data_IF_483524493106
#
_entry.id   IF_483524493106
#
_cell.length_a   1.000
_cell.length_b   1.000
_cell.length_c   1.000
_cell.angle_alpha   90.00
_cell.angle_beta   90.00
_cell.angle_gamma   90.00
#
_symmetry.space_group_name_H-M   'P 1'
#
loop_
_entity.id
_entity.type
_entity.pdbx_description
1 polymer ?
#
# COMPACT_ATOMS: atom_id res chain seq x y z
N UNK A 1 -54.42 34.86 -11.95
CA UNK A 1 -54.13 33.63 -11.16
C UNK A 1 -53.34 33.09 -11.55
N UNK A 2 -52.18 32.56 -11.56
CA UNK A 2 -51.73 31.26 -10.24
C UNK A 2 -52.43 30.68 -10.60
N UNK A 3 -51.49 28.87 -10.43
CA UNK A 3 -50.45 28.60 -10.41
C UNK A 3 -50.22 27.27 -11.75
N UNK A 4 -49.18 26.26 -12.22
CA UNK A 4 -47.91 26.68 -12.14
C UNK A 4 -47.20 26.17 -13.16
N UNK A 5 -45.79 25.97 -13.48
CA UNK A 5 -44.90 25.10 -14.32
C UNK A 5 -44.19 24.09 -13.41
N UNK A 6 -44.44 22.82 -13.64
CA UNK A 6 -43.51 21.68 -13.05
C UNK A 6 -42.56 20.83 -13.72
N UNK A 7 -41.50 21.94 -13.30
CA UNK A 7 -39.73 21.59 -14.31
C UNK A 7 -39.45 19.78 -13.46
N UNK A 8 -39.66 19.01 -13.73
CA UNK A 8 -38.84 17.59 -13.52
C UNK A 8 -37.48 17.79 -13.29
N UNK A 9 -37.06 18.74 -12.51
CA UNK A 9 -35.40 18.66 -12.35
C UNK A 9 -35.16 16.95 -11.49
N UNK A 10 -34.32 16.59 -12.03
CA UNK A 10 -33.82 15.06 -12.26
C UNK A 10 -32.37 15.86 -11.19
N UNK A 11 -33.25 16.06 -9.82
CA UNK A 11 -31.78 15.86 -8.85
C UNK A 11 -31.47 14.63 -9.19
N UNK A 12 -30.34 14.13 -9.64
CA UNK A 12 -28.94 13.44 -8.70
C UNK A 12 -28.88 13.48 -7.77
N UNK A 13 -29.45 13.33 -6.75
CA UNK A 13 -29.08 13.12 -5.28
C UNK A 13 -28.04 12.08 -5.36
N UNK A 14 -27.18 12.74 -5.59
CA UNK A 14 -25.67 11.96 -5.21
C UNK A 14 -25.89 11.62 -3.75
N UNK A 15 -26.02 10.75 -3.19
CA UNK A 15 -26.24 10.26 -1.92
C UNK A 15 -24.65 10.41 -1.71
N UNK A 16 -24.51 11.35 -1.35
CA UNK A 16 -23.29 11.26 -0.45
C UNK A 16 -23.37 10.61 0.86
N UNK A 17 -22.98 9.39 0.93
CA UNK A 17 -22.59 8.07 1.78
C UNK A 17 -20.91 8.83 1.96
N UNK A 18 -21.22 10.07 2.84
CA UNK A 18 -19.79 9.98 4.03
C UNK A 18 -19.98 8.86 4.58
N UNK A 19 -19.64 7.20 4.71
CA UNK A 19 -19.47 6.22 5.05
C UNK A 19 -17.96 6.83 5.46
N UNK A 20 -17.56 6.80 6.44
CA UNK A 20 -16.72 7.90 7.17
C UNK A 20 -15.22 7.34 6.97
N UNK A 21 -14.57 7.47 5.61
CA UNK A 21 -13.32 7.14 5.73
C UNK A 21 -12.16 7.12 6.98
N UNK A 22 -12.04 5.39 7.40
CA UNK A 22 -11.31 5.09 8.40
C UNK A 22 -10.37 4.56 8.30
N UNK A 23 -9.50 5.94 8.29
CA UNK A 23 -7.48 5.69 8.30
C UNK A 23 -7.73 5.09 9.57
N UNK A 24 -6.98 3.81 9.45
CA UNK A 24 -7.19 2.79 10.64
C UNK A 24 -5.68 3.47 11.47
N UNK A 25 -4.85 3.74 10.94
CA UNK A 25 -3.07 4.01 10.97
C UNK A 25 -2.51 5.16 10.17
N UNK A 26 -1.98 5.87 10.91
CA UNK A 26 -0.70 6.73 9.73
C UNK A 26 0.21 7.34 10.84
N UNK A 27 1.56 6.83 10.30
CA UNK A 27 3.09 6.69 11.38
C UNK A 27 3.84 7.25 9.89
N UNK A 28 5.06 8.84 10.54
CA UNK A 28 5.78 9.13 9.77
C UNK A 28 7.15 7.77 9.74
N UNK A 29 7.27 6.74 10.53
CA UNK A 29 8.72 5.91 10.86
C UNK A 29 10.02 6.55 11.15
N UNK A 30 9.90 7.81 10.82
CA UNK A 30 11.03 8.78 11.53
C UNK A 30 11.20 8.87 13.05
N UNK A 31 12.27 8.13 13.34
CA UNK A 31 12.61 8.19 14.59
C UNK A 31 11.94 7.17 15.94
N UNK A 32 10.95 5.91 15.00
CA UNK A 32 10.28 4.90 15.90
C UNK A 32 9.11 5.36 16.19
N UNK A 33 8.70 6.79 15.43
CA UNK A 33 7.15 6.60 14.96
C UNK A 33 6.15 6.05 14.29
N UNK A 34 6.04 4.49 14.80
CA UNK A 34 4.99 3.77 14.23
C UNK A 34 3.94 4.13 14.47
N UNK A 35 3.08 4.68 14.94
CA UNK A 35 1.75 5.59 14.52
C UNK A 35 0.68 4.36 14.91
N UNK A 36 0.86 3.36 16.08
CA UNK A 36 -0.12 2.34 16.46
C UNK A 36 1.06 1.04 16.11
N UNK A 37 1.66 0.94 15.29
CA UNK A 37 2.47 -0.48 14.90
C UNK A 37 3.32 -0.39 16.14
N UNK A 38 3.73 -1.34 15.93
CA UNK A 38 5.33 -2.04 16.65
C UNK A 38 5.81 -3.08 16.50
N UNK A 39 7.21 -2.95 16.36
CA UNK A 39 7.98 -4.20 16.02
C UNK A 39 7.42 -5.18 16.48
N UNK A 40 8.34 -6.50 16.13
CA UNK A 40 8.12 -7.80 16.39
C UNK A 40 9.13 -8.35 16.25
N UNK A 41 9.85 -8.92 17.13
CA UNK A 41 10.89 -9.93 17.37
C UNK A 41 10.29 -11.31 16.70
N UNK A 42 10.67 -11.98 15.30
CA UNK A 42 9.55 -13.22 14.98
C UNK A 42 10.45 -14.45 15.22
N UNK A 43 11.70 -14.70 16.20
CA UNK A 43 12.44 -15.86 16.16
C UNK A 43 11.47 -16.18 17.61
N UNK A 44 11.03 -17.76 17.11
CA UNK A 44 10.36 -18.43 18.16
C UNK A 44 11.27 -20.07 19.17
N UNK A 45 12.20 -19.72 18.51
CA UNK A 45 13.03 -20.93 18.86
C UNK A 45 14.84 -20.55 18.12
N UNK A 46 15.72 -20.97 18.63
CA UNK A 46 17.05 -20.27 18.40
C UNK A 46 17.56 -21.58 17.20
N UNK A 47 17.28 -21.19 15.83
CA UNK A 47 17.64 -21.47 14.78
C UNK A 47 17.70 -21.12 13.51
N UNK A 48 18.27 -19.43 14.43
CA UNK A 48 18.78 -18.75 13.55
C UNK A 48 20.40 -19.10 13.01
N UNK A 49 20.70 -18.93 11.21
CA UNK A 49 21.52 -19.68 11.03
C UNK A 49 23.12 -18.96 11.46
N UNK A 50 23.23 -17.59 11.60
CA UNK A 50 23.76 -17.09 12.54
C UNK A 50 24.51 -16.70 13.75
N UNK A 51 23.11 -17.40 14.52
CA UNK A 51 23.15 -17.54 16.18
C UNK A 51 23.39 -16.50 16.82
N UNK A 52 22.55 -15.09 16.49
CA UNK A 52 23.10 -13.93 17.37
C UNK A 52 21.56 -13.15 18.06
N UNK A 53 20.60 -13.74 17.53
CA UNK A 53 19.47 -12.85 18.01
C UNK A 53 18.36 -13.67 18.14
N UNK A 54 17.80 -14.73 19.13
CA UNK A 54 16.26 -15.38 19.16
C UNK A 54 15.79 -14.97 20.60
N UNK A 55 14.44 -14.41 19.92
CA UNK A 55 13.54 -14.59 21.11
C UNK A 55 13.37 -14.46 22.76
N UNK A 56 14.99 -13.62 23.04
CA UNK A 56 14.89 -12.76 24.08
C UNK A 56 14.26 -11.53 24.30
N UNK A 57 13.47 -11.21 23.22
CA UNK A 57 12.90 -9.71 23.36
C UNK A 57 13.90 -8.39 23.15
N UNK A 58 15.19 -8.77 22.64
CA UNK A 58 16.11 -7.63 22.23
C UNK A 58 15.87 -7.15 20.97
N UNK A 59 14.58 -6.05 20.86
CA UNK A 59 14.65 -5.37 19.67
C UNK A 59 15.64 -4.60 19.09
N UNK A 60 16.82 -4.94 19.78
CA UNK A 60 18.13 -3.91 19.52
C UNK A 60 18.61 -4.33 18.26
N UNK A 61 18.48 -5.56 17.58
CA UNK A 61 19.55 -6.35 16.67
C UNK A 61 18.30 -6.93 15.53
N UNK A 62 16.92 -6.93 15.55
CA UNK A 62 15.99 -7.09 14.68
C UNK A 62 16.02 -7.07 13.69
N UNK A 63 16.89 -6.01 12.73
CA UNK A 63 17.27 -5.66 11.64
C UNK A 63 16.25 -4.41 11.39
N UNK A 64 16.16 -3.71 12.18
CA UNK A 64 15.38 -2.25 11.83
C UNK A 64 16.17 -1.32 12.50
N UNK A 65 16.32 -0.11 11.90
CA UNK A 65 16.92 0.98 12.22
C UNK A 65 16.31 1.99 12.23
N UNK A 66 15.66 2.90 13.42
CA UNK A 66 15.19 3.88 13.26
C UNK A 66 16.42 5.39 12.79
N UNK A 67 15.43 6.14 11.83
CA UNK A 67 16.37 7.30 11.23
C UNK A 67 15.41 8.56 11.61
N UNK A 68 16.46 9.24 11.08
CA UNK A 68 15.59 10.92 10.82
C UNK A 68 14.68 11.03 9.56
N UNK A 69 15.12 10.18 8.89
CA UNK A 69 14.48 9.75 7.45
C UNK A 69 13.45 8.97 6.98
N UNK A 70 13.28 7.48 8.13
CA UNK A 70 12.39 6.36 8.51
C UNK A 70 13.24 5.80 8.83
N UNK A 71 12.24 4.55 8.79
CA UNK A 71 12.95 3.34 9.21
C UNK A 71 13.39 2.60 8.42
N UNK A 72 14.95 2.11 8.80
CA UNK A 72 15.70 1.44 7.49
C UNK A 72 15.71 -0.15 7.98
N UNK A 73 15.62 -1.21 7.28
CA UNK A 73 15.57 -2.46 7.21
C UNK A 73 17.30 -2.87 7.20
N UNK A 74 17.76 -3.58 7.58
CA UNK A 74 18.91 -3.86 7.66
C UNK A 74 19.18 -5.69 8.16
N UNK A 75 20.27 -6.30 7.24
CA UNK A 75 20.55 -7.30 6.63
C UNK A 75 21.00 -8.18 8.25
N UNK A 76 20.36 -8.89 8.73
CA UNK A 76 20.46 -9.80 9.99
C UNK A 76 21.34 -11.07 9.51
N UNK A 77 20.75 -11.07 8.76
CA UNK A 77 21.17 -13.02 8.01
C UNK A 77 22.42 -12.80 7.00
N UNK A 78 22.98 -14.11 6.94
CA UNK A 78 24.62 -14.29 6.10
C UNK A 78 23.98 -14.59 4.72
N UNK A 79 22.55 -14.51 4.38
CA UNK A 79 22.67 -14.22 3.42
C UNK A 79 21.76 -12.56 2.66
N UNK A 80 22.00 -12.16 3.50
CA UNK A 80 21.72 -10.90 2.82
C UNK A 80 20.12 -10.24 3.54
N UNK A 81 19.66 -11.18 4.05
CA UNK A 81 18.54 -11.20 4.12
C UNK A 81 17.87 -9.68 5.66
N UNK A 82 16.67 -9.35 6.02
CA UNK A 82 16.44 -8.84 7.36
C UNK A 82 14.83 -9.98 7.62
N UNK A 83 14.85 -10.07 8.87
CA UNK A 83 14.51 -10.43 9.46
C UNK A 83 13.23 -9.96 10.93
N UNK A 84 13.53 -8.21 10.74
CA UNK A 84 12.57 -7.66 10.90
C UNK A 84 11.44 -7.48 10.70
N UNK A 85 10.27 -7.30 11.59
CA UNK A 85 8.70 -6.90 11.30
C UNK A 85 8.16 -5.56 12.07
N UNK A 86 7.59 -4.74 11.81
CA UNK A 86 6.64 -3.84 12.15
C UNK A 86 5.37 -4.07 11.58
N UNK A 87 4.42 -4.22 12.53
CA UNK A 87 3.02 -4.48 12.77
C UNK A 87 1.83 -3.65 13.30
N UNK A 88 0.99 -4.17 12.41
CA UNK A 88 -0.43 -2.70 12.64
C UNK A 88 -1.69 -4.16 12.85
N UNK A 89 -2.14 -4.22 13.95
CA UNK A 89 -3.33 -4.79 13.97
C UNK A 89 -4.35 -4.39 13.73
N UNK A 90 -4.95 -4.82 12.30
CA UNK A 90 -5.84 -4.53 11.96
C UNK A 90 -7.01 -5.57 12.09
N UNK A 91 -7.75 -5.81 12.99
CA UNK A 91 -8.79 -6.94 12.94
C UNK A 91 -9.31 -6.76 15.00
N UNK A 92 -9.74 -7.94 14.73
CA UNK A 92 -11.10 -8.06 15.70
C UNK A 92 -10.79 -7.84 17.48
N UNK A 93 -10.01 -7.53 18.05
CA UNK A 93 -9.38 -7.41 18.95
C UNK A 93 -9.59 -6.20 19.08
N UNK A 94 -10.51 -5.12 18.38
CA UNK A 94 -11.29 -4.35 19.19
C UNK A 94 -12.65 -4.70 19.32
N UNK A 95 -13.14 -5.13 20.67
CA UNK A 95 -13.86 -5.98 21.07
C UNK A 95 -15.78 -5.84 20.84
N UNK A 96 -15.97 -6.65 19.95
CA UNK A 96 -17.31 -6.85 19.56
C UNK A 96 -18.41 -5.59 19.00
N UNK A 97 -17.55 -5.24 18.16
CA UNK A 97 -18.80 -4.37 17.42
C UNK A 97 -18.48 -3.51 15.91
N UNK A 98 -17.05 -3.75 15.38
CA UNK A 98 -16.73 -3.57 13.88
C UNK A 98 -16.22 -4.39 13.45
N UNK A 99 -16.24 -5.13 12.52
CA UNK A 99 -15.58 -5.64 11.45
C UNK A 99 -15.09 -4.99 10.38
N UNK A 100 -13.89 -4.83 10.74
CA UNK A 100 -13.19 -4.60 9.45
C UNK A 100 -13.64 -4.87 8.06
N UNK A 101 -13.96 -3.57 6.87
CA UNK A 101 -13.87 -4.23 6.03
C UNK A 101 -12.80 -4.10 5.14
N UNK A 102 -11.47 -3.87 5.39
CA UNK A 102 -10.16 -3.50 4.96
C UNK A 102 -9.84 -4.70 4.10
N UNK A 103 -10.36 -6.43 4.30
CA UNK A 103 -10.19 -7.78 3.74
C UNK A 103 -10.91 -7.48 2.29
N UNK A 104 -11.96 -6.40 2.37
CA UNK A 104 -13.00 -6.73 0.93
C UNK A 104 -12.68 -5.18 0.15
N UNK A 105 -11.91 -4.03 0.64
CA UNK A 105 -11.72 -3.03 0.19
C UNK A 105 -10.83 -2.30 1.34
N UNK A 106 -9.69 -1.84 0.69
CA UNK A 106 -8.52 -1.45 1.65
C UNK A 106 -7.51 -0.77 1.06
N UNK A 107 -6.70 -0.25 0.91
CA UNK A 107 -5.63 1.01 0.72
C UNK A 107 -4.06 0.83 1.69
N UNK A 108 -3.19 0.71 0.88
CA UNK A 108 -2.13 0.97 1.84
C UNK A 108 -1.06 2.36 0.90
N UNK A 109 -0.76 3.31 2.01
CA UNK A 109 0.57 4.07 1.46
C UNK A 109 1.70 4.01 2.15
N UNK A 110 2.80 4.09 1.44
CA UNK A 110 3.51 3.71 1.65
C UNK A 110 4.82 4.67 0.88
N UNK A 111 6.23 5.66 1.66
CA UNK A 111 6.73 6.36 1.03
C UNK A 111 8.39 5.22 0.98
N UNK A 112 9.00 4.75 -0.05
CA UNK A 112 9.83 4.02 -0.13
C UNK A 112 11.18 4.09 -0.92
N UNK A 113 12.19 4.15 -0.57
CA UNK A 113 13.60 4.02 -0.92
C UNK A 113 14.51 2.73 -0.58
N UNK A 114 14.65 2.48 -1.81
CA UNK A 114 15.44 1.56 -2.19
C UNK A 114 16.88 2.03 -2.41
N UNK A 115 18.08 1.19 -1.29
CA UNK A 115 19.49 1.61 -1.49
C UNK A 115 20.21 0.48 -2.22
N UNK A 116 20.88 1.28 -3.55
CA UNK A 116 21.37 0.42 -4.84
C UNK A 116 22.84 -0.58 -4.24
N UNK A 117 23.21 -0.34 -3.05
CA UNK A 117 24.53 -0.80 -2.76
C UNK A 117 24.06 -2.04 -1.57
N UNK A 118 22.82 -1.98 -1.13
CA UNK A 118 22.89 -2.73 0.35
C UNK A 118 20.99 -3.66 -0.27
N UNK A 119 20.70 -3.55 -1.14
CA UNK A 119 19.13 -3.89 -1.68
C UNK A 119 19.08 -5.20 -1.92
N UNK A 120 18.85 -6.08 -0.79
CA UNK A 120 18.00 -7.65 -1.20
C UNK A 120 16.94 -7.85 -1.48
N UNK A 121 16.61 -8.90 -2.51
CA UNK A 121 14.91 -9.08 -3.06
C UNK A 121 14.25 -9.69 -1.63
N UNK A 122 13.29 -9.60 -1.24
CA UNK A 122 12.38 -9.81 -0.53
C UNK A 122 10.94 -8.84 -0.40
N UNK A 123 9.78 -9.61 0.61
CA UNK A 123 9.02 -9.06 0.84
C UNK A 123 8.77 -8.22 1.38
N UNK A 124 8.16 -6.84 1.04
CA UNK A 124 7.73 -5.59 1.16
C UNK A 124 6.61 -5.83 2.26
N UNK A 125 5.51 -6.33 2.28
CA UNK A 125 4.73 -6.31 3.19
C UNK A 125 3.65 -7.41 3.17
N UNK A 126 2.99 -7.56 3.76
CA UNK A 126 1.65 -9.30 3.97
C UNK A 126 1.49 -8.38 5.09
N UNK A 127 -0.05 -9.59 5.01
CA UNK A 127 -1.07 -9.34 6.32
C UNK A 127 -0.66 -10.97 6.36
N UNK A 128 -1.66 -11.52 7.99
CA UNK A 128 -1.68 -13.08 8.28
C UNK A 128 -2.76 -13.07 8.79
N UNK A 129 -3.45 -14.45 8.03
CA UNK A 129 -4.49 -15.30 8.36
C UNK A 129 -4.54 -15.85 9.63
N UNK A 130 -5.59 -15.88 10.62
CA UNK A 130 -5.98 -16.45 11.23
C UNK A 130 -5.26 -16.65 12.95
N UNK A 131 -3.69 -16.27 12.39
CA UNK A 131 -2.86 -16.34 13.65
C UNK A 131 -2.79 -15.02 14.97
N UNK A 132 -2.53 -14.91 15.82
CA UNK A 132 -2.03 -13.85 16.43
C UNK A 132 -0.51 -14.74 16.85
N UNK A 133 -0.19 -15.13 15.95
CA UNK A 133 1.38 -15.81 15.95
C UNK A 133 2.00 -15.05 14.58
N UNK A 134 3.53 -14.55 14.55
CA UNK A 134 4.11 -14.09 12.94
C UNK A 134 4.74 -15.53 12.48
N UNK A 135 4.12 -16.17 12.76
CA UNK A 135 5.06 -17.59 11.88
C UNK A 135 3.69 -19.04 11.77
N UNK A 136 4.16 -19.12 10.18
CA UNK A 136 3.19 -20.85 10.35
C UNK A 136 1.63 -20.22 9.91
N UNK A 137 1.26 -18.85 9.87
CA UNK A 137 0.46 -18.36 8.73
C UNK A 137 0.61 -18.40 7.69
N UNK A 138 -0.95 -18.05 6.85
CA UNK A 138 -0.68 -17.70 5.41
C UNK A 138 -1.55 -16.62 5.39
N UNK A 139 -0.71 -15.33 4.37
CA UNK A 139 -1.03 -14.52 3.68
C UNK A 139 -2.72 -14.45 2.49
N UNK A 140 -3.23 -12.95 2.50
CA UNK A 140 -4.10 -13.04 1.65
C UNK A 140 -3.33 -11.81 0.82
N UNK A 141 -2.92 -10.74 1.13
CA UNK A 141 -2.12 -9.67 0.52
C UNK A 141 -0.65 -10.04 0.72
N UNK A 142 -0.12 -9.75 -0.20
CA UNK A 142 1.34 -9.77 -0.53
C UNK A 142 2.30 -9.11 -1.48
N UNK A 143 3.08 -8.26 -1.21
CA UNK A 143 3.76 -7.32 -2.10
C UNK A 143 5.79 -8.25 -1.82
N UNK A 144 6.52 -8.10 -3.16
CA UNK A 144 7.41 -8.19 -3.09
C UNK A 144 8.63 -7.11 -3.99
N UNK A 145 9.63 -7.18 -3.49
CA UNK A 145 11.25 -6.03 -4.16
C UNK A 145 11.94 -7.34 -5.04
N UNK A 146 12.33 -7.24 -5.60
CA UNK A 146 13.32 -7.89 -6.98
C UNK A 146 14.12 -6.94 -7.98
N UNK A 147 15.50 -6.69 -7.08
CA UNK A 147 16.49 -6.69 -8.10
C UNK A 147 16.24 -7.19 -9.54
N UNK A 148 16.07 -6.27 -10.60
CA UNK A 148 16.29 -6.62 -11.68
C UNK A 148 17.82 -6.36 -12.66
N UNK A 149 18.13 -6.85 -13.63
CA UNK A 149 18.98 -6.72 -14.29
C UNK A 149 18.41 -5.47 -15.09
N UNK A 150 19.16 -4.18 -15.65
CA UNK A 150 18.62 -3.34 -16.26
C UNK A 150 18.51 -3.72 -17.75
N UNK A 151 18.61 -2.51 -18.75
CA UNK A 151 19.12 -2.62 -20.13
C UNK A 151 20.10 -3.61 -20.85
N UNK A 152 21.26 -3.70 -19.49
CA UNK A 152 22.44 -4.52 -20.59
C UNK A 152 22.55 -5.57 -19.70
N UNK A 153 21.50 -6.46 -19.22
CA UNK A 153 21.31 -7.93 -19.09
C UNK A 153 22.28 -8.16 -17.46
N UNK A 154 23.17 -7.04 -16.80
CA UNK A 154 24.14 -7.42 -15.86
C UNK A 154 23.01 -7.13 -14.70
N UNK A 155 23.98 -7.67 -13.62
CA UNK A 155 23.73 -7.57 -12.16
C UNK A 155 24.77 -6.66 -11.34
N UNK A 156 23.96 -5.67 -10.25
CA UNK A 156 25.40 -5.03 -9.64
C UNK A 156 25.97 -3.69 -10.46
N UNK A 157 25.26 -3.30 -11.65
CA UNK A 157 25.53 -2.38 -12.33
C UNK A 157 25.01 -0.92 -12.35
N UNK A 158 25.10 0.29 -12.95
CA UNK A 158 24.70 1.54 -12.64
C UNK A 158 23.21 1.48 -13.20
N UNK A 159 22.47 0.95 -13.68
CA UNK A 159 21.37 0.69 -14.58
C UNK A 159 20.61 -0.92 -14.21
N UNK A 160 20.76 -1.20 -13.06
CA UNK A 160 20.19 -2.45 -11.92
C UNK A 160 19.01 -1.55 -11.72
N UNK A 161 17.41 -2.47 -11.66
CA UNK A 161 16.62 -1.67 -11.65
C UNK A 161 15.78 -2.00 -10.16
N UNK A 162 14.43 -1.81 -9.65
CA UNK A 162 13.89 -2.47 -8.91
C UNK A 162 12.39 -3.19 -9.95
N UNK A 163 12.08 -4.19 -9.18
CA UNK A 163 10.52 -4.59 -9.37
C UNK A 163 9.94 -4.66 -8.43
N UNK A 164 8.62 -4.15 -8.76
CA UNK A 164 7.80 -4.27 -7.56
C UNK A 164 6.35 -5.04 -8.02
N UNK A 165 6.34 -6.11 -7.01
CA UNK A 165 4.95 -6.91 -7.52
C UNK A 165 4.15 -6.43 -6.59
N UNK A 166 2.80 -6.92 -6.96
CA UNK A 166 1.22 -7.11 -6.33
C UNK A 166 0.62 -8.10 -5.83
N UNK A 167 0.64 -8.59 -5.03
CA UNK A 167 -0.28 -10.57 -5.38
C UNK A 167 -0.60 -10.31 -4.44
N UNK A 168 -1.82 -11.45 -4.28
CA UNK A 168 -2.85 -11.76 -3.09
C UNK A 168 -3.21 -13.04 -3.62
N UNK A 169 -3.26 -13.87 -2.20
CA UNK A 169 -3.46 -15.63 -1.73
C UNK A 169 -4.95 -15.38 -1.80
N UNK A 170 -5.49 -16.80 -2.71
CA UNK A 170 -6.60 -16.99 -2.91
C UNK A 170 -6.86 -18.78 -3.22
N UNK A 171 -7.72 -19.39 -2.19
CA UNK A 171 -7.65 -21.05 -2.22
C UNK A 171 -6.09 -21.40 -1.99
N UNK A 172 -4.94 -21.14 -1.65
CA UNK A 172 -3.66 -21.89 -1.70
C UNK A 172 -2.91 -21.81 -3.09
N UNK A 173 -3.32 -20.60 -3.59
CA UNK A 173 -2.39 -20.09 -5.08
C UNK A 173 -2.61 -18.78 -4.60
N UNK A 174 -1.15 -18.20 -5.20
CA UNK A 174 -0.68 -16.84 -5.35
C UNK A 174 -1.07 -16.25 -6.48
N UNK A 175 -1.95 -15.39 -6.46
CA UNK A 175 -2.02 -14.57 -7.72
C UNK A 175 -1.41 -12.91 -8.07
N UNK A 176 -0.87 -12.97 -9.48
CA UNK A 176 -0.05 -11.37 -9.44
C UNK A 176 -0.56 -10.72 -9.94
N UNK A 177 -1.19 -9.62 -9.49
CA UNK A 177 -2.05 -8.61 -9.96
C UNK A 177 -1.21 -7.44 -11.08
N UNK A 178 0.21 -7.36 -11.15
CA UNK A 178 0.91 -6.74 -11.89
C UNK A 178 2.52 -6.63 -11.04
N UNK A 179 2.87 -6.03 -11.76
CA UNK A 179 4.48 -5.48 -11.57
C UNK A 179 4.28 -4.44 -11.98
N UNK A 180 5.64 -3.01 -11.52
CA UNK A 180 6.55 -1.79 -11.80
C UNK A 180 7.64 -2.17 -11.49
N UNK A 181 8.33 -1.00 -12.69
CA UNK A 181 9.93 -0.85 -12.72
C UNK A 181 9.94 0.44 -12.09
N UNK A 182 11.30 0.91 -10.56
CA UNK A 182 11.43 1.70 -10.29
C UNK A 182 12.89 1.58 -10.33
N UNK A 183 13.24 2.76 -10.47
CA UNK A 183 14.73 3.24 -10.13
C UNK A 183 15.65 3.15 -8.44
N UNK A 184 16.51 2.87 -8.40
CA UNK A 184 17.08 2.67 -7.25
C UNK A 184 18.07 4.20 -7.02
N UNK A 185 17.89 4.27 -5.61
CA UNK A 185 18.47 5.37 -4.81
C UNK A 185 17.29 7.09 -5.30
N UNK A 186 16.10 6.55 -5.42
CA UNK A 186 15.27 7.34 -5.62
C UNK A 186 13.91 7.05 -4.88
N UNK A 187 12.98 8.10 -4.16
CA UNK A 187 12.50 8.01 -3.44
C UNK A 187 10.94 8.19 -3.76
N UNK A 188 9.89 7.37 -3.77
CA UNK A 188 8.59 6.90 -4.25
C UNK A 188 7.59 7.05 -3.21
N UNK A 189 6.17 7.51 -3.40
CA UNK A 189 5.03 7.29 -3.22
C UNK A 189 4.36 5.72 -3.96
N UNK A 190 4.35 4.90 -2.80
CA UNK A 190 3.67 3.81 -2.94
C UNK A 190 2.41 3.02 -2.70
N UNK A 191 1.18 3.23 -3.51
CA UNK A 191 0.07 2.92 -3.13
C UNK A 191 -0.14 1.60 -3.46
N UNK A 192 -1.23 0.65 -2.61
CA UNK A 192 -1.67 -0.15 -2.87
C UNK A 192 -3.04 -0.19 -2.70
N UNK A 193 -3.91 -0.81 -3.50
CA UNK A 193 -5.40 -0.24 -3.45
C UNK A 193 -5.72 -1.65 -3.72
N UNK A 194 -7.51 -2.29 -2.92
CA UNK A 194 -8.03 -3.08 -3.40
C UNK A 194 -9.62 -3.03 -3.09
N UNK A 195 -10.93 -3.67 -3.73
CA UNK A 195 -12.13 -3.61 -3.80
C UNK A 195 -12.57 -2.10 -4.34
N UNK A 196 -11.66 -1.74 -5.33
CA UNK A 196 -12.06 -0.74 -6.37
C UNK A 196 -13.42 -0.65 -7.07
N UNK A 197 -13.85 0.48 -7.70
CA UNK A 197 -14.82 0.67 -8.62
C UNK A 197 -14.75 0.67 -9.86
N UNK A 198 -13.25 0.76 -10.17
CA UNK A 198 -12.96 0.68 -11.46
C UNK A 198 -11.55 -0.73 -12.00
N UNK A 199 -11.01 -0.72 -10.70
CA UNK A 199 -10.36 -2.29 -10.85
C UNK A 199 -10.08 -2.76 -9.18
N UNK A 200 -10.35 -4.25 -9.43
CA UNK A 200 -10.35 -5.29 -8.07
C UNK A 200 -8.74 -4.49 -7.37
N UNK A 201 -7.94 -4.67 -7.91
CA UNK A 201 -6.64 -4.34 -7.42
C UNK A 201 -6.16 -3.19 -8.36
N UNK A 202 -5.17 -2.17 -7.99
CA UNK A 202 -3.97 -1.23 -8.42
C UNK A 202 -2.79 -0.98 -7.57
N UNK A 203 -1.90 -0.65 -8.22
CA UNK A 203 -0.82 -0.42 -7.74
C UNK A 203 -0.48 0.93 -8.45
N UNK A 204 -0.36 1.80 -7.41
CA UNK A 204 -0.02 3.12 -7.75
C UNK A 204 1.24 3.84 -7.03
N UNK A 205 1.89 5.11 -8.18
CA UNK A 205 3.60 4.70 -7.81
C UNK A 205 3.16 6.70 -8.25
N UNK A 206 3.68 7.74 -7.16
CA UNK A 206 3.64 9.16 -7.25
C UNK A 206 2.30 9.74 -8.13
N UNK A 207 1.10 8.68 -7.83
CA UNK A 207 -0.12 9.14 -7.68
C UNK A 207 -0.54 9.22 -9.08
N UNK A 208 0.51 7.89 -9.84
CA UNK A 208 -0.07 7.17 -11.45
C UNK A 208 -0.25 5.86 -10.91
N UNK A 209 -1.50 5.63 -11.60
CA UNK A 209 -1.89 3.61 -11.62
C UNK A 209 -0.41 2.93 -12.72
N UNK A 210 0.42 2.37 -12.19
CA UNK A 210 1.17 1.64 -12.97
C UNK A 210 0.91 0.39 -13.22
N UNK A 211 0.31 -0.47 -12.23
CA UNK A 211 -0.54 -1.64 -13.21
C UNK A 211 -2.16 -1.78 -12.15
N UNK A 212 -3.03 -2.78 -12.80
CA UNK A 212 -4.37 -2.92 -12.30
C UNK A 212 -4.23 -4.75 -12.53
N UNK A 213 -5.43 -5.20 -12.06
CA UNK A 213 -6.31 -6.83 -12.49
C UNK A 213 -7.41 -6.63 -12.11
N UNK A 214 -8.36 -6.92 -12.68
CA UNK A 214 -9.99 -7.14 -12.46
C UNK A 214 -10.24 -8.62 -12.83
N UNK A 215 -10.32 -9.58 -11.21
CA UNK A 215 -10.10 -10.87 -10.86
C UNK A 215 -11.83 -11.38 -11.07
N UNK A 216 -12.33 -12.78 -11.39
CA UNK A 216 -13.39 -12.75 -11.93
C UNK A 216 -13.63 -14.35 -10.16
N UNK A 217 -12.92 -14.08 -9.34
CA UNK A 217 -12.65 -14.96 -8.35
C UNK A 217 -13.50 -15.21 -7.52
N UNK A 218 -14.32 -13.81 -7.67
CA UNK A 218 -15.34 -13.78 -6.73
C UNK A 218 -15.10 -12.87 -5.14
N UNK A 219 -15.23 -12.74 -3.97
CA UNK A 219 -15.14 -12.11 -2.45
C UNK A 219 -13.59 -12.19 -2.66
N UNK A 220 -13.33 -11.56 -1.88
CA UNK A 220 -11.87 -11.72 -1.87
C UNK A 220 -11.31 -12.49 -0.72
N UNK A 221 -9.97 -13.45 -0.15
CA UNK A 221 -9.33 -13.81 0.65
C UNK A 221 -10.34 -14.91 1.01
N UNK A 222 -9.92 -15.68 1.99
CA UNK A 222 -10.57 -17.57 2.61
C UNK A 222 -11.86 -17.36 3.21
N UNK A 223 -12.60 -17.84 3.20
CA UNK A 223 -14.06 -18.22 3.48
C UNK A 223 -14.58 -18.05 4.74
N UNK A 224 -13.27 -18.42 5.82
CA UNK A 224 -13.96 -18.74 6.98
C UNK A 224 -13.60 -17.35 8.04
N UNK A 225 -14.07 -16.97 9.00
CA UNK A 225 -14.39 -16.17 10.35
C UNK A 225 -13.00 -15.43 9.99
N UNK A 226 -13.04 -14.22 10.08
CA UNK A 226 -12.19 -12.85 10.34
C UNK A 226 -10.67 -12.87 10.15
N UNK A 227 -10.56 -12.38 8.91
CA UNK A 227 -9.01 -12.04 8.45
C UNK A 227 -8.50 -10.42 7.95
N UNK A 228 -7.17 -10.38 7.96
CA UNK A 228 -6.58 -9.85 8.79
C UNK A 228 -6.99 -9.50 9.82
N UNK A 229 -6.13 -9.68 11.36
CA UNK A 229 -5.97 -9.33 12.36
C UNK A 229 -4.31 -8.68 12.38
N UNK A 230 -3.84 -8.57 11.52
CA UNK A 230 -1.89 -7.94 11.29
C UNK A 230 -1.71 -7.48 9.70
N UNK A 231 -1.12 -6.84 9.61
CA UNK A 231 -0.69 -6.21 8.16
C UNK A 231 0.73 -5.88 9.31
N UNK A 232 1.46 -6.54 8.18
CA UNK A 232 3.22 -6.07 8.84
C UNK A 232 3.71 -5.44 7.51
N UNK A 233 5.07 -4.57 7.71
CA UNK A 233 5.55 -3.93 7.06
C UNK A 233 6.80 -5.34 7.11
N UNK A 234 7.46 -5.53 5.94
CA UNK A 234 7.99 -6.86 6.23
C UNK A 234 7.40 -7.87 5.25
N UNK A 235 8.05 -9.32 5.68
CA UNK A 235 7.48 -10.30 5.49
C UNK A 235 6.85 -10.85 6.83
N UNK A 236 5.10 -11.54 6.63
CA UNK A 236 4.77 -12.50 7.57
C UNK A 236 4.13 -13.53 7.67
N UNK A 237 4.62 -14.09 6.66
CA UNK A 237 4.39 -15.33 6.35
C UNK A 237 5.04 -16.37 6.23
N UNK A 238 6.39 -16.68 5.93
CA UNK A 238 7.13 -17.91 5.85
C UNK A 238 8.59 -17.89 6.17
N UNK A 239 8.80 -17.07 7.22
CA UNK A 239 10.08 -16.92 8.71
C UNK A 239 10.37 -17.75 8.96
N UNK A 240 12.20 -18.16 8.55
CA UNK A 240 12.58 -18.99 9.51
C UNK A 240 12.37 -20.29 8.36
N UNK A 241 11.65 -20.67 7.49
CA UNK A 241 11.95 -22.23 6.88
C UNK A 241 12.00 -21.26 5.14
N UNK A 242 11.49 -20.37 4.84
CA UNK A 242 11.76 -19.84 3.21
C UNK A 242 12.65 -18.75 3.15
N UNK A 243 14.08 -19.13 2.06
CA UNK A 243 14.93 -18.24 1.91
C UNK A 243 14.44 -17.48 0.99
N UNK A 244 13.68 -16.97 0.67
CA UNK A 244 12.84 -16.53 -0.49
C UNK A 244 11.75 -15.49 -0.10
N UNK A 245 11.62 -15.50 0.76
CA UNK A 245 10.24 -14.79 1.46
C UNK A 245 10.41 -13.78 1.58
N UNK A 246 11.97 -13.65 2.72
CA UNK A 246 12.18 -12.77 3.68
C UNK A 246 11.93 -11.11 3.75
N UNK A 247 11.91 -10.45 4.96
CA UNK A 247 11.91 -8.41 4.27
C UNK A 247 12.79 -8.13 3.21
N UNK A 248 12.52 -7.14 2.75
CA UNK A 248 13.81 -6.38 1.77
C UNK A 248 15.03 -5.55 2.47
N UNK A 249 16.04 -6.09 3.09
CA UNK A 249 16.68 -5.35 3.47
C UNK A 249 17.53 -4.45 2.29
N UNK A 250 17.98 -3.05 2.93
CA UNK A 250 18.55 -2.19 2.15
C UNK A 250 17.66 -1.49 1.56
N UNK A 251 16.89 -0.88 2.30
CA UNK A 251 15.46 -0.28 2.01
C UNK A 251 14.64 0.71 2.95
N UNK A 252 14.43 1.53 3.02
CA UNK A 252 14.02 3.11 4.05
C UNK A 252 12.73 2.69 3.32
N UNK A 253 11.58 3.12 5.00
CA UNK A 253 10.57 2.97 4.74
C UNK A 253 9.76 4.34 5.44
N UNK A 254 8.99 4.98 4.67
CA UNK A 254 8.47 6.43 6.05
C UNK A 254 7.26 6.62 5.35
N UNK A 255 6.56 7.56 6.32
CA UNK A 255 5.01 8.16 5.73
C UNK A 255 3.90 7.00 5.44
N UNK A 256 4.07 5.87 5.97
CA UNK A 256 3.07 4.54 6.33
C UNK A 256 1.20 5.23 6.81
N UNK A 257 0.88 4.97 5.44
CA UNK A 257 -0.71 5.41 6.33
C UNK A 257 -1.72 4.18 5.77
N UNK A 258 -2.92 3.67 6.50
CA UNK A 258 -3.59 2.45 6.13
C UNK A 258 -4.97 2.77 6.21
N UNK A 259 -5.56 2.30 5.12
CA UNK A 259 -7.32 2.63 5.50
C UNK A 259 -8.46 1.74 4.89
N UNK A 260 -9.06 1.43 5.85
CA UNK A 260 -10.38 0.24 5.96
C UNK A 260 -11.12 0.85 4.71
N UNK A 261 -10.73 1.41 3.69
CA UNK A 261 -11.47 1.80 2.48
C UNK A 261 -10.61 1.63 0.98
N UNK A 262 -11.29 1.49 -0.47
CA UNK A 262 -10.83 2.22 -1.73
C UNK A 262 -10.30 3.47 -1.63
N UNK A 263 -8.94 3.85 -1.75
CA UNK A 263 -8.58 5.29 -1.96
C UNK A 263 -8.49 5.22 -3.58
N UNK A 264 -9.02 6.04 -4.46
CA UNK A 264 -8.52 5.81 -5.87
C UNK A 264 -6.94 7.02 -5.78
N UNK A 265 -5.89 7.16 -6.67
CA UNK A 265 -4.70 7.37 -6.29
C UNK A 265 -4.06 6.32 -5.41
N UNK A 266 -4.03 5.32 -4.84
CA UNK A 266 -3.58 4.76 -3.34
C UNK A 266 -3.73 5.83 -2.29
N UNK A 267 -4.43 6.84 -2.43
CA UNK A 267 -4.33 7.82 -1.17
C UNK A 267 -2.57 8.65 -1.61
N UNK A 268 -1.97 8.35 -2.43
CA UNK A 268 -1.02 9.01 -3.07
C UNK A 268 -1.44 10.57 -3.24
N UNK A 269 -0.45 11.48 -2.77
CA UNK A 269 -0.90 13.09 -3.17
C UNK A 269 0.24 13.88 -3.52
N UNK A 270 -0.02 14.69 -4.69
CA UNK A 270 -0.88 14.62 -5.44
C UNK A 270 -1.31 14.10 -6.58
N UNK A 271 -3.00 13.16 -6.55
CA UNK A 271 -3.05 12.14 -7.75
C UNK A 271 -2.28 12.70 -8.99
N UNK A 272 -1.47 11.88 -9.95
CA UNK A 272 -1.28 12.46 -11.00
C UNK A 272 -1.67 12.89 -12.24
N UNK A 273 -2.16 14.03 -12.16
CA UNK A 273 -2.57 14.60 -13.41
C UNK A 273 -3.32 14.25 -14.05
N UNK A 274 -4.99 13.96 -13.60
CA UNK A 274 -5.98 15.29 -13.50
C UNK A 274 -5.70 16.40 -13.52
N UNK A 275 -5.61 17.16 -14.20
CA UNK A 275 -5.11 18.83 -13.98
C UNK A 275 -6.22 19.23 -12.89
N UNK A 276 -6.08 19.39 -11.69
CA UNK A 276 -6.93 20.94 -11.06
C UNK A 276 -6.92 22.03 -12.08
N UNK A 277 -8.16 22.17 -13.16
CA UNK A 277 -7.44 23.64 -13.84
C UNK A 277 -7.46 25.18 -12.73
N UNK A 278 -6.22 25.49 -12.82
CA UNK A 278 -5.95 26.53 -12.41
C UNK A 278 -7.32 27.46 -12.29
N UNK A 279 -7.55 28.05 -11.43
CA UNK A 279 -8.65 29.11 -10.97
C UNK A 279 -8.96 30.35 -11.96
N UNK A 280 -7.86 30.28 -13.29
CA UNK A 280 -7.95 31.56 -14.11
C UNK A 280 -8.39 30.44 -15.15
N UNK A 281 -8.53 28.73 -15.29
CA UNK A 281 -9.30 28.14 -16.03
C UNK A 281 -10.60 28.19 -16.10
N UNK A 282 -11.17 28.22 -14.91
CA UNK A 282 -12.52 28.61 -14.83
C UNK A 282 -13.43 29.70 -14.58
N UNK A 283 -12.19 30.80 -14.49
CA UNK A 283 -12.87 31.94 -15.21
C UNK A 283 -13.15 32.42 -16.64
N UNK A 284 -11.72 31.70 -17.62
CA UNK A 284 -12.24 31.55 -19.03
C UNK A 284 -13.83 31.03 -19.68
N UNK A 285 -14.12 30.00 -18.38
CA UNK A 285 -15.44 28.93 -19.21
C UNK A 285 -16.74 29.81 -18.50
N UNK A 286 -16.46 30.14 -16.97
CA UNK A 286 -17.65 31.59 -16.89
C UNK A 286 -17.44 32.74 -17.77
N UNK A 287 -16.76 33.63 -18.34
CA UNK A 287 -16.75 34.23 -19.09
C UNK A 287 -17.27 33.94 -20.60
N UNK A 288 -16.61 33.01 -21.10
CA UNK A 288 -17.19 32.33 -22.34
C UNK A 288 -18.85 32.13 -22.59
N UNK A 289 -19.40 31.70 -21.48
CA UNK A 289 -21.16 31.94 -21.42
C UNK A 289 -21.66 33.33 -21.23
N UNK A 290 -20.93 34.06 -20.76
CA UNK A 290 -21.26 35.64 -20.70
C UNK A 290 -21.40 36.41 -22.22
N UNK A 291 -20.48 35.98 -22.70
CA UNK A 291 -19.84 36.43 -23.98
C UNK A 291 -20.85 35.95 -25.13
N UNK A 292 -21.35 34.83 -25.38
CA UNK A 292 -21.72 34.85 -26.37
C UNK A 292 -24.18 35.09 -25.87
N UNK A 293 -24.08 35.86 -25.61
CA UNK A 293 -25.70 36.01 -24.98
C UNK A 293 -25.69 37.61 -25.50
N UNK A 294 -24.57 38.39 -25.83
CA UNK A 294 -24.73 39.96 -25.83
C UNK A 294 -24.55 40.22 -27.65
N UNK A 295 -25.64 39.46 -28.66
CA UNK A 295 -25.34 39.92 -30.32
C UNK A 295 -26.49 39.35 -30.94
N UNK A 296 -27.89 39.93 -30.78
CA UNK A 296 -28.78 40.38 -32.16
C UNK A 296 -29.95 41.33 -31.29
N UNK A 297 -29.77 42.19 -31.53
CA UNK A 297 -31.08 43.40 -31.66
C UNK A 297 -30.45 44.89 -32.41
N UNK A 298 -31.67 45.08 -33.24
CA UNK A 298 -31.61 45.73 -34.32
C UNK A 298 -30.56 45.37 -35.88
N UNK A 299 -31.21 45.19 -36.44
CA UNK A 299 -32.67 46.08 -37.27
C UNK A 299 -33.30 45.35 -38.58
N UNK A 300 -34.55 45.40 -39.14
CA UNK A 300 -35.23 46.59 -38.87
C UNK A 300 -36.65 46.20 -38.23
#
# INVERSE_FOLDING_TARGET
MKKLAFSLAFMLAAISYSASASLLYQASLKNGAYGGGYQVDTFTSCGDRSGRTCGDGDLSNIGITDTSSGVVYTSTEPNGQSNALINWSIGADYGVASQTSFRTHGTVSIDLLADSQTHVSGSLFGDNYGFNKFWGGQGTFGSFLSRSAGVDGQYNTADDELVLYWNTWHNNVWYGHGSTTLQYDQLYDIGMTWGGLEHDFELWVDGVLMAFDDSNLGAWGASYLGSAYNWGLGDNHQRSHDPVSSTTAGVTFSNVAIWDEYRACGDTLPCGNGSIPEPSTLILLALGLIGIGYRHKKTM
#
